data_IF_944928405523
#
_entry.id   IF_944928405523
#
_cell.length_a   1.000
_cell.length_b   1.000
_cell.length_c   1.000
_cell.angle_alpha   90.00
_cell.angle_beta   90.00
_cell.angle_gamma   90.00
#
_symmetry.space_group_name_H-M   'P 1'
#
loop_
_entity.id
_entity.type
_entity.pdbx_description
1 polymer ?
#
# COMPACT_ATOMS: atom_id res chain seq x y z
N UNK A 1 -2.67 7.63 -7.26
CA UNK A 1 -1.62 7.06 -6.97
C UNK A 1 -0.61 6.65 -7.17
N UNK A 2 -0.16 6.72 -8.83
CA UNK A 2 1.75 6.75 -8.57
C UNK A 2 2.20 8.02 -8.01
N UNK A 3 1.77 9.25 -7.81
CA UNK A 3 1.62 10.28 -7.65
C UNK A 3 2.35 10.40 -6.23
N UNK A 4 1.31 10.05 -5.37
CA UNK A 4 1.11 9.38 -4.52
C UNK A 4 2.45 8.68 -3.72
N UNK A 5 2.85 7.79 -4.62
CA UNK A 5 3.72 6.75 -3.99
C UNK A 5 4.85 7.59 -4.38
N UNK A 6 5.72 8.12 -5.12
CA UNK A 6 6.45 9.33 -5.57
C UNK A 6 6.48 10.47 -4.13
N UNK A 7 5.29 11.28 -4.16
CA UNK A 7 6.14 12.17 -2.94
C UNK A 7 6.28 11.35 -1.72
N UNK A 8 6.37 10.18 -1.44
CA UNK A 8 6.80 9.88 0.15
C UNK A 8 7.91 9.44 -0.34
N UNK A 9 9.01 9.68 -1.48
CA UNK A 9 10.24 9.55 -1.36
C UNK A 9 10.66 10.03 -2.73
N UNK A 10 11.16 11.63 -2.28
CA UNK A 10 11.79 12.17 -4.17
C UNK A 10 12.64 11.59 -4.68
N UNK A 11 13.48 10.21 -4.24
CA UNK A 11 13.91 9.27 -5.55
C UNK A 11 13.31 8.59 -6.05
N UNK A 12 12.05 8.04 -5.81
CA UNK A 12 11.24 7.24 -6.65
C UNK A 12 10.67 8.01 -7.94
N UNK A 13 11.16 7.36 -9.09
CA UNK A 13 10.93 8.16 -10.72
C UNK A 13 10.18 7.28 -11.33
N UNK A 14 9.72 5.92 -10.62
CA UNK A 14 8.97 4.87 -11.19
C UNK A 14 7.76 3.92 -10.54
N UNK A 15 6.86 3.71 -10.64
CA UNK A 15 6.30 3.22 -9.79
C UNK A 15 5.54 1.57 -10.65
N UNK A 16 5.66 0.78 -10.21
CA UNK A 16 5.05 -0.48 -10.76
C UNK A 16 4.03 -1.07 -9.89
N UNK A 17 2.76 -1.08 -10.31
CA UNK A 17 1.47 -1.83 -10.05
C UNK A 17 1.57 -3.28 -9.88
N UNK A 18 1.41 -3.81 -8.96
CA UNK A 18 0.41 -5.41 -9.36
C UNK A 18 -0.52 -6.02 -8.74
N UNK A 19 -1.11 -5.45 -9.86
CA UNK A 19 -3.00 -5.52 -9.68
C UNK A 19 -3.41 -6.93 -9.47
N UNK A 20 -2.35 -8.14 -9.44
CA UNK A 20 -2.35 -9.24 -8.69
C UNK A 20 -2.19 -9.43 -7.07
N UNK A 21 -1.90 -8.19 -7.01
CA UNK A 21 -1.41 -8.36 -5.27
C UNK A 21 -3.22 -7.45 -4.63
N UNK A 22 -3.95 -7.17 -5.44
CA UNK A 22 -5.58 -6.79 -4.92
C UNK A 22 -5.56 -7.49 -3.80
N UNK A 23 -6.39 -7.29 -2.67
CA UNK A 23 -7.10 -8.25 -1.22
C UNK A 23 -7.98 -7.32 -0.53
N UNK A 24 -8.75 -8.04 -0.16
CA UNK A 24 -9.52 -6.96 1.03
C UNK A 24 -9.03 -7.71 2.70
N UNK A 25 -8.55 -6.72 2.89
CA UNK A 25 -8.38 -6.81 4.49
C UNK A 25 -9.11 -6.25 5.97
N UNK A 26 -9.36 -7.11 6.91
CA UNK A 26 -10.32 -6.54 7.99
C UNK A 26 -9.47 -5.82 8.67
N UNK A 27 -9.55 -4.35 9.15
CA UNK A 27 -8.44 -3.65 10.25
C UNK A 27 -8.89 -3.77 11.41
N UNK A 28 -7.97 -4.33 11.93
CA UNK A 28 -8.14 -4.25 13.39
C UNK A 28 -8.15 -2.71 14.28
N UNK A 29 -9.10 -2.14 15.15
CA UNK A 29 -9.06 -1.14 16.10
C UNK A 29 -9.11 -1.22 17.46
N UNK A 30 -8.55 -2.35 17.38
CA UNK A 30 -8.32 -2.80 19.20
C UNK A 30 -10.01 -3.26 19.89
N UNK A 31 -11.10 -3.09 19.27
CA UNK A 31 -12.58 -3.47 19.90
C UNK A 31 -13.20 -4.25 18.50
N UNK A 32 -14.27 -5.02 19.52
CA UNK A 32 -15.05 -6.00 19.01
C UNK A 32 -15.54 -5.56 17.37
N UNK A 33 -16.02 -4.31 17.54
CA UNK A 33 -16.20 -3.70 16.40
C UNK A 33 -15.57 -3.87 15.22
N UNK A 34 -14.48 -4.24 14.99
CA UNK A 34 -13.02 -4.02 14.19
C UNK A 34 -13.12 -2.47 13.60
N UNK A 35 -12.15 -2.10 12.77
CA UNK A 35 -11.68 -1.22 12.18
C UNK A 35 -12.62 -0.67 10.47
N UNK A 36 -13.38 -1.99 10.07
CA UNK A 36 -13.60 -1.81 8.66
C UNK A 36 -13.03 -2.63 7.78
N UNK A 37 -13.09 -2.14 6.59
CA UNK A 37 -12.36 -3.17 5.57
C UNK A 37 -11.64 -2.26 5.22
N UNK A 38 -10.56 -2.57 4.67
CA UNK A 38 -9.37 -2.00 3.43
C UNK A 38 -9.00 -2.64 2.33
N UNK A 39 -9.46 -2.28 1.21
CA UNK A 39 -8.69 -2.91 0.22
C UNK A 39 -7.06 -2.34 -0.50
N UNK A 40 -5.81 -3.15 -0.29
CA UNK A 40 -4.83 -2.54 -0.48
C UNK A 40 -4.15 -3.68 -1.84
N UNK A 41 -3.61 -2.66 -2.36
CA UNK A 41 -2.83 -2.82 -3.74
C UNK A 41 -1.07 -2.27 -3.16
N UNK A 42 -0.26 -3.32 -3.65
CA UNK A 42 1.01 -3.28 -3.63
C UNK A 42 1.36 -3.17 -4.86
N UNK A 43 3.21 -2.44 -4.99
CA UNK A 43 3.60 -2.36 -5.69
C UNK A 43 5.32 -2.65 -5.51
N UNK A 44 5.84 -1.58 -6.91
CA UNK A 44 7.76 -1.77 -6.83
C UNK A 44 7.67 -0.30 -7.24
N UNK A 45 9.06 0.06 -6.80
CA UNK A 45 9.70 1.22 -7.53
C UNK A 45 10.50 1.14 -8.83
N UNK A 46 11.02 2.12 -9.29
CA UNK A 46 12.31 2.27 -10.39
C UNK A 46 12.84 1.06 -10.38
N UNK A 47 11.58 0.18 -11.28
CA UNK A 47 12.40 -1.58 -11.50
C UNK A 47 12.95 -2.18 -10.73
N UNK A 48 13.21 -1.77 -9.28
CA UNK A 48 14.17 -2.45 -8.38
C UNK A 48 12.81 -3.48 -7.79
N UNK A 49 13.71 -5.15 -8.34
CA UNK A 49 12.74 -5.78 -8.63
C UNK A 49 12.26 -6.41 -6.77
N UNK A 50 13.15 -6.57 -6.32
CA UNK A 50 13.48 -6.29 -4.43
C UNK A 50 12.92 -4.76 -3.92
N UNK A 51 11.93 -4.22 -4.31
CA UNK A 51 11.19 -2.98 -3.77
C UNK A 51 9.81 -3.57 -3.64
N UNK A 52 9.55 -3.09 -2.12
CA UNK A 52 7.72 -3.22 -2.05
C UNK A 52 7.37 -1.99 -1.44
N UNK A 53 6.12 -2.12 -1.40
CA UNK A 53 5.51 -1.05 -1.10
C UNK A 53 3.88 -1.65 -0.98
N UNK A 54 2.69 -1.13 0.18
CA UNK A 54 1.41 -1.10 0.13
C UNK A 54 0.67 -0.31 0.26
N UNK A 55 0.05 -0.02 -0.69
CA UNK A 55 -1.28 1.39 -0.58
C UNK A 55 -2.79 0.53 0.24
N UNK A 56 -3.19 1.72 0.96
CA UNK A 56 -4.79 0.77 1.61
C UNK A 56 -5.55 1.83 0.94
N UNK A 57 -6.82 1.50 0.15
CA UNK A 57 -7.60 2.25 0.48
C UNK A 57 -9.28 1.96 1.38
N UNK A 58 -9.78 2.65 2.37
CA UNK A 58 -10.98 2.52 2.68
C UNK A 58 -11.94 1.83 2.29
N UNK A 59 -12.73 0.92 2.59
CA UNK A 59 -14.19 1.01 2.26
C UNK A 59 -15.54 0.99 3.13
N UNK A 60 -16.05 2.62 3.08
CA UNK A 60 -16.75 2.94 3.68
C UNK A 60 -17.81 2.08 4.65
N UNK A 61 -18.81 1.27 4.26
CA UNK A 61 -19.70 0.40 4.49
C UNK A 61 -19.28 -1.11 4.84
N UNK A 62 -18.74 -1.66 3.51
CA UNK A 62 -18.60 -3.19 3.70
C UNK A 62 -17.42 -3.43 2.48
N UNK A 63 -17.70 -5.01 2.79
CA UNK A 63 -16.07 -5.56 1.54
C UNK A 63 -16.59 -5.40 0.25
N UNK A 64 -18.05 -4.57 -0.33
CA UNK A 64 -18.42 -4.67 -1.48
C UNK A 64 -18.68 -2.91 -1.75
N UNK A 65 -17.94 -2.38 -0.79
CA UNK A 65 -17.94 -0.77 -1.34
C UNK A 65 -17.16 -0.29 -2.00
N UNK A 66 -17.27 0.53 -2.96
CA UNK A 66 -16.82 1.26 -3.48
C UNK A 66 -15.00 2.26 -2.90
N UNK A 67 -14.03 1.68 -3.10
CA UNK A 67 -12.94 2.00 -2.40
C UNK A 67 -12.88 3.52 -2.34
N UNK A 68 -12.05 4.50 -1.14
CA UNK A 68 -12.05 5.63 -0.92
C UNK A 68 -10.88 6.26 -1.41
N UNK A 69 -10.89 6.65 -3.31
CA UNK A 69 -9.37 6.94 -3.14
C UNK A 69 -8.53 8.01 -3.35
N UNK A 70 -9.58 8.97 -2.37
CA UNK A 70 -8.91 10.22 -1.89
C UNK A 70 -8.74 10.08 -0.53
N UNK A 71 -8.73 9.19 0.26
CA UNK A 71 -7.72 8.49 1.61
C UNK A 71 -7.39 7.31 1.44
N UNK A 72 -6.30 7.70 0.25
CA UNK A 72 -5.23 6.49 0.10
C UNK A 72 -4.38 6.56 1.02
N UNK A 73 -3.94 5.55 1.91
CA UNK A 73 -2.88 5.71 3.34
C UNK A 73 -2.00 4.51 2.51
N UNK A 74 -0.47 4.47 3.49
CA UNK A 74 0.35 3.90 2.93
C UNK A 74 0.70 2.54 4.40
N UNK A 75 0.26 1.51 3.96
CA UNK A 75 -0.01 0.73 4.97
C UNK A 75 1.27 -0.13 5.29
N UNK A 76 2.28 0.23 4.17
CA UNK A 76 3.70 -0.75 4.34
C UNK A 76 4.39 0.49 3.68
N UNK A 77 5.47 0.97 4.05
CA UNK A 77 5.81 2.09 3.44
C UNK A 77 7.19 1.12 2.57
N UNK A 78 7.56 2.46 1.53
CA UNK A 78 8.30 2.17 0.42
C UNK A 78 9.77 1.25 1.01
N UNK A 79 10.39 -0.34 0.92
CA UNK A 79 11.38 -0.77 1.19
C UNK A 79 11.80 -1.55 -0.17
N UNK A 80 13.56 -1.69 0.26
CA UNK A 80 13.83 -2.01 -0.50
C UNK A 80 14.54 -3.44 -0.16
N UNK A 81 14.98 -4.81 -0.53
CA UNK A 81 15.68 -5.92 0.26
C UNK A 81 17.06 -5.31 0.23
N UNK A 82 18.02 -5.63 0.90
CA UNK A 82 18.95 -5.39 1.38
C UNK A 82 19.81 -6.64 1.97
N UNK A 83 20.39 -7.54 1.34
CA UNK A 83 21.10 -8.32 1.78
C UNK A 83 19.66 -9.46 1.74
N UNK A 84 19.17 -10.00 3.54
CA UNK A 84 18.07 -11.03 3.69
C UNK A 84 17.16 -10.01 4.57
N UNK A 85 17.41 -8.53 4.79
CA UNK A 85 16.30 -7.63 5.66
C UNK A 85 16.09 -6.51 4.56
N UNK A 86 14.62 -6.46 4.79
CA UNK A 86 13.95 -5.49 4.10
C UNK A 86 14.17 -3.96 5.29
N UNK A 87 14.83 -3.37 4.40
CA UNK A 87 14.88 -1.80 4.79
C UNK A 87 13.95 -0.65 3.75
N UNK A 88 14.02 0.59 4.75
CA UNK A 88 13.35 1.76 4.53
C UNK A 88 13.81 2.03 3.44
N UNK A 89 13.50 2.55 2.04
CA UNK A 89 14.39 3.19 0.64
C UNK A 89 14.16 4.49 1.10
N UNK A 90 15.58 4.58 1.53
CA UNK A 90 16.28 5.93 1.93
C UNK A 90 16.24 7.31 0.40
#
# INVERSE_FOLDING_TARGET
MAEFVKSRNPKVKSVQFDWGSLTIEDIGNGTPQGGGNILTLSGRINNIEDSEFTLGFPLEHNRNSIPDIKRISEMQPIRVLKGNVWDIYE
#
